data_IF_370158029339
#
_entry.id   IF_370158029339
#
_cell.length_a   1.000
_cell.length_b   1.000
_cell.length_c   1.000
_cell.angle_alpha   90.00
_cell.angle_beta   90.00
_cell.angle_gamma   90.00
#
_symmetry.space_group_name_H-M   'P 1'
#
loop_
_entity.id
_entity.type
_entity.pdbx_description
1 polymer ?
#
# COMPACT_ATOMS: atom_id res chain seq x y z
N UNK A 1 -15.79 26.06 -0.77
CA UNK A 1 -16.26 24.39 -0.90
C UNK A 1 -17.44 24.47 -2.21
N UNK A 2 -18.16 24.98 -2.70
CA UNK A 2 -19.40 24.20 -3.53
C UNK A 2 -18.45 23.98 -5.05
N UNK A 3 -17.64 24.34 -5.25
CA UNK A 3 -17.15 24.64 -6.69
C UNK A 3 -16.54 22.97 -7.36
N UNK A 4 -15.44 22.32 -5.91
CA UNK A 4 -14.88 21.04 -5.96
C UNK A 4 -16.31 20.02 -6.68
N UNK A 5 -17.16 20.09 -5.56
CA UNK A 5 -17.95 18.85 -5.61
C UNK A 5 -18.62 19.28 -7.10
N UNK A 6 -19.28 19.89 -7.78
CA UNK A 6 -19.75 20.19 -8.93
C UNK A 6 -19.27 19.41 -9.59
N UNK A 7 -17.91 19.74 -9.89
CA UNK A 7 -16.43 18.91 -10.77
C UNK A 7 -16.63 17.55 -10.89
N UNK A 8 -16.65 17.07 -9.85
CA UNK A 8 -16.70 15.13 -9.13
C UNK A 8 -18.44 14.87 -10.07
N UNK A 9 -19.17 15.49 -9.37
CA UNK A 9 -20.87 15.25 -10.25
C UNK A 9 -20.76 15.40 -11.16
N UNK A 10 -20.19 16.25 -12.63
CA UNK A 10 -20.24 15.90 -13.88
C UNK A 10 -19.89 14.75 -14.32
N UNK A 11 -18.63 14.39 -14.11
CA UNK A 11 -17.73 13.45 -14.31
C UNK A 11 -18.67 11.78 -13.96
N UNK A 12 -19.20 11.87 -12.94
CA UNK A 12 -20.60 10.61 -12.57
C UNK A 12 -21.48 10.76 -13.02
N UNK A 13 -22.02 11.84 -13.60
CA UNK A 13 -23.41 11.99 -14.01
C UNK A 13 -22.79 11.71 -15.93
N UNK A 14 -21.57 12.07 -16.04
CA UNK A 14 -21.30 11.90 -17.88
C UNK A 14 -20.79 9.49 -17.87
N UNK A 15 -20.77 9.35 -16.70
CA UNK A 15 -20.25 8.05 -16.52
C UNK A 15 -18.98 7.67 -16.74
N UNK A 16 -18.26 8.91 -16.51
CA UNK A 16 -16.92 8.69 -17.09
C UNK A 16 -16.03 8.48 -15.37
N UNK A 17 -17.10 8.37 -14.62
CA UNK A 17 -16.13 8.08 -12.96
C UNK A 17 -17.44 7.25 -12.30
N UNK A 18 -16.88 5.83 -12.29
CA UNK A 18 -17.73 5.10 -11.06
C UNK A 18 -16.76 5.40 -9.57
N UNK A 19 -18.16 5.73 -8.61
CA UNK A 19 -17.86 5.81 -7.40
C UNK A 19 -18.85 5.11 -6.73
N UNK A 20 -18.15 4.04 -5.97
CA UNK A 20 -18.23 3.18 -4.71
C UNK A 20 -17.63 3.30 -3.59
N UNK A 21 -18.83 3.37 -2.49
CA UNK A 21 -18.37 3.87 -1.12
C UNK A 21 -17.55 2.46 -0.78
N UNK A 22 -17.06 2.34 0.00
CA UNK A 22 -15.75 1.90 1.24
C UNK A 22 -15.58 2.30 2.45
N UNK A 23 -15.82 1.41 3.05
CA UNK A 23 -15.87 1.42 4.67
C UNK A 23 -14.60 1.85 4.91
N UNK A 24 -13.88 2.84 5.61
CA UNK A 24 -12.59 3.20 6.46
C UNK A 24 -11.85 2.24 6.68
N UNK A 25 -12.61 1.23 7.18
CA UNK A 25 -11.96 0.04 7.75
C UNK A 25 -10.94 -1.08 6.45
N UNK A 26 -11.58 -0.98 5.70
CA UNK A 26 -11.72 -1.27 4.07
C UNK A 26 -10.76 -0.23 3.07
N UNK A 27 -11.06 1.21 3.18
CA UNK A 27 -10.38 1.79 2.39
C UNK A 27 -8.46 1.94 2.69
N UNK A 28 -7.97 0.95 1.88
CA UNK A 28 -6.81 0.73 1.44
C UNK A 28 -5.72 2.06 1.70
N UNK A 29 -6.62 3.16 0.91
CA UNK A 29 -5.87 4.47 0.62
C UNK A 29 -5.40 5.06 1.43
N UNK A 30 -6.28 5.10 3.04
CA UNK A 30 -6.08 6.09 4.07
C UNK A 30 -4.58 5.93 4.54
N UNK A 31 -3.86 4.60 4.40
CA UNK A 31 -2.61 4.91 4.06
C UNK A 31 -1.84 6.46 3.98
N UNK A 32 -2.21 6.44 2.58
CA UNK A 32 -1.44 7.47 2.03
C UNK A 32 -2.08 8.82 1.74
N UNK A 33 -3.34 8.95 2.87
CA UNK A 33 -4.07 10.11 3.04
C UNK A 33 -4.51 10.34 4.48
N UNK A 34 -4.07 10.03 5.38
CA UNK A 34 -4.34 10.06 6.48
C UNK A 34 -3.08 9.33 7.30
N UNK A 35 -3.19 10.70 8.74
CA UNK A 35 -2.58 10.62 9.77
C UNK A 35 -3.33 9.06 10.70
N UNK A 36 -2.99 8.02 10.15
CA UNK A 36 -3.51 6.74 10.84
C UNK A 36 -3.05 6.42 11.96
N UNK A 37 -4.03 5.66 13.18
CA UNK A 37 -3.13 5.28 14.57
C UNK A 37 -2.14 3.90 13.90
N UNK A 38 -1.29 3.40 14.87
CA UNK A 38 -0.18 2.20 14.57
C UNK A 38 -1.35 1.25 14.04
N UNK A 39 -2.15 0.84 14.74
CA UNK A 39 -2.85 -0.90 14.39
C UNK A 39 -3.80 -0.66 12.73
N UNK A 40 -3.84 0.51 12.75
CA UNK A 40 -4.63 0.89 11.31
C UNK A 40 -3.79 1.15 10.21
N UNK A 41 -2.85 1.62 10.56
CA UNK A 41 -1.53 1.11 9.63
C UNK A 41 -1.04 0.46 9.39
N UNK A 42 -0.35 -0.43 10.23
CA UNK A 42 -0.04 -1.90 10.10
C UNK A 42 -0.94 -2.75 9.38
N UNK A 43 -2.47 -2.27 9.50
CA UNK A 43 -3.57 -3.74 9.04
C UNK A 43 -3.99 -3.55 7.59
N UNK A 44 -3.43 -2.16 7.19
CA UNK A 44 -3.62 -1.73 5.70
C UNK A 44 -2.08 -1.59 4.69
N UNK A 45 -1.35 -1.23 5.21
CA UNK A 45 0.48 -2.13 4.94
C UNK A 45 0.24 -3.99 4.63
N UNK A 46 -0.22 -4.24 5.37
CA UNK A 46 -0.03 -5.86 5.00
C UNK A 46 -1.02 -6.32 3.90
N UNK A 47 -2.23 -5.34 3.81
CA UNK A 47 -3.22 -6.08 2.98
C UNK A 47 -2.64 -5.26 1.57
N UNK A 48 -1.98 -4.04 1.53
CA UNK A 48 -0.96 -3.98 0.37
C UNK A 48 0.24 -4.40 -0.25
N UNK A 49 0.77 -6.10 0.67
CA UNK A 49 1.51 -6.44 1.04
C UNK A 49 2.96 -5.77 0.55
N UNK A 50 3.09 -4.54 1.40
CA UNK A 50 3.95 -3.80 1.35
C UNK A 50 5.25 -3.85 2.27
N UNK A 51 6.42 -5.05 2.13
CA UNK A 51 7.35 -5.62 2.92
C UNK A 51 7.93 -4.31 4.17
N UNK A 52 8.61 -4.86 4.80
CA UNK A 52 9.51 -3.95 5.54
C UNK A 52 11.03 -4.22 4.73
N UNK A 53 11.03 -2.66 4.19
CA UNK A 53 12.50 -2.59 3.38
C UNK A 53 14.18 -3.23 4.23
N UNK A 54 13.55 -2.75 5.60
CA UNK A 54 15.11 -3.06 6.41
C UNK A 54 14.79 -4.44 6.63
N UNK A 55 13.62 -4.96 6.97
CA UNK A 55 14.05 -7.07 7.18
C UNK A 55 13.95 -7.49 5.44
N UNK A 56 13.43 -7.03 4.67
CA UNK A 56 13.51 -7.29 3.12
C UNK A 56 15.38 -7.28 2.38
N UNK A 57 16.09 -6.76 2.87
CA UNK A 57 17.70 -5.80 3.10
C UNK A 57 18.35 -7.04 3.90
N UNK A 58 17.99 -7.38 5.30
CA UNK A 58 18.50 -8.44 6.10
C UNK A 58 18.33 -9.74 5.41
N UNK A 59 17.04 -9.85 4.23
CA UNK A 59 16.74 -11.61 4.12
C UNK A 59 17.78 -11.78 2.73
N UNK A 60 17.66 -10.43 1.70
CA UNK A 60 18.60 -10.72 0.43
C UNK A 60 19.93 -10.64 0.96
N UNK A 61 20.90 -10.32 2.38
CA UNK A 61 22.42 -10.03 2.09
C UNK A 61 22.24 -11.92 3.13
N UNK A 62 21.17 -12.05 3.57
CA UNK A 62 21.36 -13.39 4.05
C UNK A 62 21.36 -14.82 2.98
N UNK A 63 21.06 -14.58 1.86
CA UNK A 63 20.60 -15.58 0.65
C UNK A 63 21.93 -15.29 -0.44
N UNK A 64 22.59 -14.23 -0.38
CA UNK A 64 23.89 -13.47 -1.06
C UNK A 64 25.15 -14.64 -0.10
N UNK A 65 25.11 -14.46 1.60
CA UNK A 65 25.82 -15.16 1.86
C UNK A 65 25.99 -16.73 1.86
N UNK A 66 24.57 -17.41 1.40
CA UNK A 66 24.22 -18.90 1.48
C UNK A 66 24.54 -19.30 -0.29
N UNK A 67 24.92 -18.31 -1.51
CA UNK A 67 25.24 -18.87 -1.84
C UNK A 67 27.05 -18.57 -2.42
N UNK A 68 26.88 -17.72 -1.56
CA UNK A 68 28.67 -17.46 -1.28
C UNK A 68 29.65 -19.01 -0.90
N UNK A 69 28.47 -19.62 -0.09
CA UNK A 69 29.23 -20.58 0.36
C UNK A 69 28.89 -22.08 -0.18
N UNK A 70 28.12 -21.95 -0.93
CA UNK A 70 27.52 -23.06 -2.15
C UNK A 70 28.40 -23.03 -3.51
N UNK A 71 28.97 -21.82 -3.64
CA UNK A 71 30.13 -21.64 -4.87
C UNK A 71 32.20 -21.71 -3.98
N UNK A 72 31.81 -22.05 -2.62
CA UNK A 72 33.02 -22.17 -2.23
C UNK A 72 33.67 -23.56 -1.75
N UNK A 73 32.37 -24.74 -2.18
CA UNK A 73 32.83 -26.41 -1.77
C UNK A 73 32.59 -27.20 -3.00
N UNK A 74 32.85 -26.37 -4.12
CA UNK A 74 32.73 -27.27 -5.51
C UNK A 74 34.63 -27.65 -6.04
#
# INVERSE_FOLDING_TARGET
>A
MAKHARFINEYVQAKELDVTYVASADNIADVFTKALGPAEFERQRSRLNVEDVQNAWVVIEATDAEEDVEMQEA
#
